data_IF_606099950120
#
_entry.id   IF_606099950120
#
_cell.length_a   1.000
_cell.length_b   1.000
_cell.length_c   1.000
_cell.angle_alpha   90.00
_cell.angle_beta   90.00
_cell.angle_gamma   90.00
#
_symmetry.space_group_name_H-M   'P 1'
#
loop_
_entity.id
_entity.type
_entity.pdbx_description
1 polymer ?
#
# COMPACT_ATOMS: atom_id res chain seq x y z
N UNK A 1 27.53 -11.08 -28.40
CA UNK A 1 27.28 -10.06 -27.75
C UNK A 1 25.40 -10.05 -26.57
N UNK A 2 25.90 -9.70 -25.86
CA UNK A 2 24.51 -10.10 -24.84
C UNK A 2 22.94 -9.10 -25.30
N UNK A 3 21.79 -10.13 -25.75
CA UNK A 3 20.96 -8.91 -26.54
C UNK A 3 20.23 -8.25 -24.92
N UNK A 4 20.29 -7.26 -24.80
CA UNK A 4 19.68 -6.12 -24.13
C UNK A 4 18.33 -6.07 -23.52
N UNK A 5 17.60 -6.74 -22.55
CA UNK A 5 16.15 -6.84 -22.47
C UNK A 5 15.65 -5.29 -22.61
N UNK A 6 14.81 -5.72 -23.46
CA UNK A 6 13.65 -4.48 -23.91
C UNK A 6 12.13 -4.46 -23.20
N UNK A 7 11.37 -3.20 -22.67
CA UNK A 7 9.93 -3.60 -22.69
C UNK A 7 9.20 -3.40 -23.79
N UNK A 8 8.16 -3.58 -23.44
CA UNK A 8 7.60 -3.38 -24.71
C UNK A 8 5.84 -3.02 -24.36
N UNK A 9 5.24 -2.26 -24.23
CA UNK A 9 3.31 -2.36 -24.26
C UNK A 9 2.97 -2.97 -25.58
N UNK A 10 1.81 -3.24 -24.93
CA UNK A 10 0.91 -3.90 -26.05
C UNK A 10 -0.82 -3.61 -25.90
N UNK A 11 -1.11 -2.47 -26.46
CA UNK A 11 -2.87 -2.51 -26.29
C UNK A 11 -4.19 -3.48 -26.33
N UNK A 12 -4.65 -2.98 -25.56
CA UNK A 12 -5.91 -4.44 -25.41
C UNK A 12 -6.55 -5.05 -26.57
N UNK A 13 -6.20 -4.03 -27.60
CA UNK A 13 -7.16 -4.57 -28.72
C UNK A 13 -6.73 -5.42 -29.78
N UNK A 14 -5.39 -6.55 -29.42
CA UNK A 14 -4.91 -7.15 -30.50
C UNK A 14 -4.98 -8.48 -29.91
N UNK A 15 -5.34 -8.86 -28.71
CA UNK A 15 -5.00 -10.04 -27.74
C UNK A 15 -5.84 -10.80 -28.54
N UNK A 16 -6.06 -11.53 -29.77
CA UNK A 16 -6.14 -12.87 -30.35
C UNK A 16 -5.02 -13.96 -30.27
N UNK A 17 -5.45 -15.04 -30.65
CA UNK A 17 -4.33 -15.98 -29.83
C UNK A 17 -2.92 -16.43 -30.07
N UNK A 18 -2.72 -15.19 -30.57
CA UNK A 18 -1.06 -14.98 -30.74
C UNK A 18 -0.02 -15.32 -29.42
N UNK A 19 -0.46 -15.58 -28.73
CA UNK A 19 0.84 -15.56 -26.87
C UNK A 19 1.16 -16.80 -27.22
N UNK A 20 1.13 -17.52 -27.89
CA UNK A 20 1.48 -18.85 -27.79
C UNK A 20 2.71 -18.51 -29.00
N UNK A 21 3.35 -17.66 -29.47
CA UNK A 21 4.41 -17.66 -30.41
C UNK A 21 5.58 -16.79 -29.68
N UNK A 22 5.37 -16.16 -28.40
CA UNK A 22 6.25 -15.16 -28.06
C UNK A 22 7.27 -16.29 -27.04
N UNK A 23 8.53 -15.71 -27.39
CA UNK A 23 10.03 -15.75 -26.19
C UNK A 23 9.53 -14.88 -25.57
N UNK A 24 8.91 -14.03 -24.73
CA UNK A 24 8.45 -13.73 -23.71
C UNK A 24 9.07 -14.23 -22.56
N UNK A 25 10.04 -13.72 -21.64
CA UNK A 25 10.65 -13.87 -20.71
C UNK A 25 9.75 -13.72 -19.43
N UNK A 26 9.04 -12.58 -19.36
CA UNK A 26 8.05 -12.95 -18.55
C UNK A 26 6.94 -11.41 -19.36
N UNK A 27 5.69 -11.99 -19.19
CA UNK A 27 4.49 -10.46 -19.39
C UNK A 27 3.62 -10.14 -17.87
N UNK A 28 3.23 -9.03 -17.67
CA UNK A 28 2.06 -8.20 -16.86
C UNK A 28 1.06 -8.09 -17.69
N UNK A 29 -0.15 -8.00 -17.16
CA UNK A 29 -1.26 -7.64 -17.79
C UNK A 29 -1.59 -6.35 -16.90
N UNK A 30 -2.06 -5.26 -17.80
CA UNK A 30 -2.33 -3.62 -16.56
C UNK A 30 -3.31 -2.93 -17.66
N UNK A 31 -4.69 -3.31 -17.30
CA UNK A 31 -5.85 -2.30 -17.53
C UNK A 31 -5.80 -2.05 -19.27
N UNK A 32 -5.35 -1.20 -19.48
CA UNK A 32 -4.94 -1.24 -21.16
C UNK A 32 -4.05 -1.91 -21.66
N UNK A 33 -3.61 -2.81 -21.06
CA UNK A 33 -2.81 -3.39 -22.17
C UNK A 33 -1.63 -4.25 -21.30
N UNK A 34 -0.97 -5.30 -22.17
CA UNK A 34 -0.09 -5.93 -21.75
C UNK A 34 1.61 -5.22 -21.84
N UNK A 35 1.88 -5.64 -20.57
CA UNK A 35 3.83 -5.16 -20.67
C UNK A 35 4.49 -6.42 -20.82
N UNK A 36 5.30 -6.34 -21.26
CA UNK A 36 6.37 -7.75 -21.88
C UNK A 36 7.55 -6.93 -21.92
N UNK A 37 8.56 -7.75 -21.14
CA UNK A 37 9.94 -7.79 -21.20
C UNK A 37 10.80 -8.96 -22.09
N UNK A 38 11.40 -8.84 -23.02
CA UNK A 38 11.86 -9.59 -24.12
C UNK A 38 13.20 -9.05 -24.28
N UNK A 39 14.32 -10.11 -24.75
CA UNK A 39 15.38 -9.90 -25.77
C UNK A 39 14.95 -9.34 -27.23
N UNK A 40 13.58 -9.50 -27.46
CA UNK A 40 13.55 -9.29 -28.86
C UNK A 40 12.41 -8.85 -28.81
N UNK A 41 11.74 -7.95 -29.85
CA UNK A 41 10.60 -6.85 -30.51
C UNK A 41 9.59 -8.12 -30.58
N UNK A 42 8.79 -8.17 -29.86
CA UNK A 42 7.75 -8.87 -30.01
C UNK A 42 6.63 -8.90 -31.36
N UNK A 43 6.29 -9.89 -32.09
CA UNK A 43 5.74 -10.16 -33.52
C UNK A 43 4.15 -9.33 -33.62
N UNK A 44 4.01 -8.60 -32.47
CA UNK A 44 2.79 -7.74 -32.67
C UNK A 44 3.21 -6.33 -33.18
N UNK A 45 2.36 -6.18 -34.30
CA UNK A 45 2.95 -4.83 -35.16
C UNK A 45 2.57 -3.67 -34.13
N UNK A 46 1.54 -3.67 -33.14
CA UNK A 46 1.14 -2.67 -32.31
C UNK A 46 1.88 -2.60 -31.04
N UNK A 47 3.18 -3.61 -31.08
CA UNK A 47 3.57 -3.36 -29.59
C UNK A 47 4.83 -2.18 -30.07
N UNK A 48 4.26 -1.41 -28.78
CA UNK A 48 5.82 -0.50 -28.85
C UNK A 48 6.69 -0.14 -27.75
N UNK A 49 7.91 -0.58 -28.16
CA UNK A 49 8.53 -0.52 -27.47
C UNK A 49 9.38 1.30 -26.60
N UNK A 50 9.00 0.80 -24.93
CA UNK A 50 9.09 1.51 -24.13
C UNK A 50 10.29 2.04 -24.13
N UNK A 51 11.33 1.61 -24.50
CA UNK A 51 12.72 1.48 -23.48
C UNK A 51 13.16 3.46 -24.16
N UNK A 52 12.75 3.65 -25.14
CA UNK A 52 13.62 5.13 -25.36
C UNK A 52 12.00 6.04 -25.13
N UNK A 53 10.69 5.90 -25.23
CA UNK A 53 10.09 6.79 -24.45
C UNK A 53 9.78 7.04 -22.46
N UNK A 54 10.65 6.01 -21.79
CA UNK A 54 10.45 6.94 -20.65
C UNK A 54 11.78 7.94 -20.05
N UNK A 55 11.02 9.08 -20.87
CA UNK A 55 11.73 10.72 -20.38
C UNK A 55 10.66 11.10 -18.99
N UNK A 56 10.83 9.88 -17.54
CA UNK A 56 10.26 10.20 -16.78
C UNK A 56 11.04 11.57 -16.19
N UNK A 57 11.00 12.76 -15.47
CA UNK A 57 11.31 13.92 -15.15
C UNK A 57 12.57 13.14 -14.03
N UNK A 58 13.38 13.50 -13.49
CA UNK A 58 14.19 12.70 -12.37
C UNK A 58 13.52 13.10 -11.08
N UNK A 59 12.46 13.72 -10.69
CA UNK A 59 11.76 14.07 -9.43
C UNK A 59 10.41 12.81 -9.57
N UNK A 60 9.89 12.54 -10.62
CA UNK A 60 8.61 11.60 -10.76
C UNK A 60 9.42 10.31 -10.45
N UNK A 61 10.78 10.07 -11.45
CA UNK A 61 11.73 9.03 -10.86
C UNK A 61 12.07 8.60 -9.31
N UNK A 62 12.44 9.65 -8.70
CA UNK A 62 13.12 9.69 -7.15
C UNK A 62 11.93 9.21 -6.29
N UNK A 63 10.81 10.19 -6.72
CA UNK A 63 9.76 9.63 -5.78
C UNK A 63 8.90 8.21 -5.89
N UNK A 64 8.83 8.04 -7.49
CA UNK A 64 8.82 6.37 -7.81
C UNK A 64 9.42 5.64 -7.18
N UNK A 65 11.03 5.78 -7.20
CA UNK A 65 12.25 5.02 -6.41
C UNK A 65 11.68 4.78 -4.55
N UNK A 66 11.48 6.31 -4.11
CA UNK A 66 11.33 6.50 -2.70
C UNK A 66 10.13 5.75 -2.27
N UNK A 67 8.83 5.45 -3.30
CA UNK A 67 7.90 4.23 -2.73
C UNK A 67 8.10 3.18 -3.04
N UNK A 68 9.07 2.87 -4.28
CA UNK A 68 9.22 1.38 -3.85
C UNK A 68 10.38 0.66 -3.65
N UNK A 69 11.21 1.86 -2.59
CA UNK A 69 12.05 1.35 -1.33
C UNK A 69 11.17 1.04 -0.53
N UNK A 70 10.25 1.17 0.20
CA UNK A 70 9.54 0.83 1.00
C UNK A 70 8.33 0.17 0.74
N UNK A 71 7.90 -0.10 -0.36
CA UNK A 71 6.75 -1.25 -0.37
C UNK A 71 7.00 -2.49 -1.17
N UNK A 72 8.52 -2.05 -1.82
CA UNK A 72 9.09 -3.71 -2.76
C UNK A 72 10.44 -3.33 -2.97
N UNK A 73 10.93 -3.97 -1.63
CA UNK A 73 12.59 -3.83 -1.74
C UNK A 73 13.16 -4.56 -2.97
N UNK A 74 12.62 -5.64 -3.21
CA UNK A 74 13.32 -5.77 -4.53
C UNK A 74 13.04 -5.16 -5.88
N UNK A 75 11.90 -4.15 -5.74
CA UNK A 75 12.14 -3.48 -7.06
C UNK A 75 12.30 -1.98 -7.02
N UNK A 76 13.23 -1.69 -5.93
CA UNK A 76 14.12 -0.67 -5.14
C UNK A 76 15.79 -0.85 -5.67
N UNK A 77 15.86 -2.24 -5.83
CA UNK A 77 17.30 -2.21 -6.94
C UNK A 77 17.16 -2.58 -8.29
N UNK A 78 16.21 -1.69 -8.52
CA UNK A 78 16.31 -1.10 -10.39
C UNK A 78 16.48 0.94 -10.65
N UNK A 79 15.48 0.72 -9.30
CA UNK A 79 15.77 2.69 -8.60
C UNK A 79 17.74 3.11 -8.53
N UNK A 80 18.02 2.26 -7.89
CA UNK A 80 19.30 2.08 -7.04
C UNK A 80 20.15 2.14 -8.41
N UNK A 81 20.57 1.42 -9.82
CA UNK A 81 21.44 1.72 -10.67
C UNK A 81 21.14 2.86 -11.53
N UNK A 82 20.06 3.45 -11.69
CA UNK A 82 19.39 4.48 -12.11
C UNK A 82 20.10 5.76 -11.15
N UNK A 83 19.71 5.41 -10.12
CA UNK A 83 19.92 6.92 -9.19
C UNK A 83 21.66 6.89 -9.22
N UNK A 84 22.06 6.36 -9.49
CA UNK A 84 23.90 6.22 -8.98
C UNK A 84 24.47 6.86 -10.67
N UNK A 85 23.59 6.28 -11.53
CA UNK A 85 23.91 6.56 -13.08
C UNK A 85 24.09 8.24 -13.10
N UNK A 86 22.61 8.61 -12.69
CA UNK A 86 22.22 9.89 -13.14
C UNK A 86 23.01 10.75 -11.72
N UNK A 87 23.58 10.31 -11.35
CA UNK A 87 23.61 11.11 -9.50
C UNK A 87 22.63 11.86 -8.86
N UNK A 88 21.62 10.86 -8.74
CA UNK A 88 20.41 11.46 -8.09
C UNK A 88 20.42 11.30 -6.31
N UNK A 89 21.24 10.81 -5.81
CA UNK A 89 21.46 10.27 -4.69
C UNK A 89 21.14 11.18 -3.59
N UNK A 90 21.14 12.60 -3.79
CA UNK A 90 20.52 13.44 -2.74
C UNK A 90 19.36 14.01 -2.81
N UNK A 91 18.45 13.68 -3.79
CA UNK A 91 16.79 13.78 -4.15
C UNK A 91 17.20 12.85 -3.84
N UNK A 92 17.07 11.84 -3.96
CA UNK A 92 16.31 10.31 -3.62
C UNK A 92 16.15 10.52 -1.79
N UNK A 93 17.01 10.94 -1.06
CA UNK A 93 17.05 10.84 0.52
C UNK A 93 16.63 11.87 0.48
N UNK A 94 16.57 13.17 0.01
CA UNK A 94 15.23 14.17 0.31
C UNK A 94 13.41 14.35 0.18
N UNK A 95 13.42 13.17 -1.14
CA UNK A 95 12.12 11.98 -1.36
C UNK A 95 11.97 11.55 0.26
N UNK A 96 12.79 10.55 0.17
CA UNK A 96 12.56 9.72 1.19
C UNK A 96 12.35 10.24 3.02
N UNK A 97 12.81 11.51 2.88
CA UNK A 97 12.52 12.19 4.29
C UNK A 97 11.38 13.00 4.08
N UNK A 98 10.93 13.24 3.33
CA UNK A 98 9.40 14.05 2.90
C UNK A 98 8.71 12.65 3.20
N UNK A 99 9.17 11.49 2.62
CA UNK A 99 8.29 10.48 2.50
C UNK A 99 7.76 10.09 4.27
N UNK A 100 8.66 10.36 4.88
CA UNK A 100 9.15 9.32 6.28
C UNK A 100 8.53 10.57 6.92
N UNK A 101 8.33 11.90 7.00
CA UNK A 101 7.77 13.01 7.89
C UNK A 101 6.18 12.48 7.49
N UNK A 102 5.68 12.43 6.16
CA UNK A 102 4.52 12.50 5.97
C UNK A 102 3.50 11.29 6.99
N UNK A 103 4.32 9.86 6.64
CA UNK A 103 4.27 8.72 7.58
C UNK A 103 3.82 8.78 8.53
N UNK A 104 5.43 9.59 9.17
CA UNK A 104 5.47 9.63 10.28
C UNK A 104 3.89 10.47 11.02
N UNK A 105 3.61 11.51 10.36
CA UNK A 105 2.23 12.61 11.37
C UNK A 105 1.11 11.69 10.98
N UNK A 106 0.70 11.03 9.44
CA UNK A 106 -0.12 10.00 9.43
C UNK A 106 -0.58 8.69 10.80
N UNK A 107 0.90 8.05 11.33
CA UNK A 107 0.62 7.59 12.48
C UNK A 107 0.33 8.07 13.73
N UNK A 108 0.67 9.21 13.93
CA UNK A 108 1.14 9.99 15.11
C UNK A 108 -0.34 9.92 15.28
N UNK A 109 -1.37 10.84 13.90
CA UNK A 109 -2.91 11.13 14.07
C UNK A 109 -3.39 9.78 14.49
N UNK A 110 -3.48 8.59 13.74
CA UNK A 110 -3.98 7.02 14.54
C UNK A 110 -3.40 6.82 15.45
N UNK A 111 -2.77 7.37 16.35
CA UNK A 111 -1.73 7.16 17.76
C UNK A 111 -2.65 7.35 18.54
N UNK A 112 -2.89 9.26 18.55
CA UNK A 112 -3.62 10.55 18.92
C UNK A 112 -5.18 9.46 19.23
N UNK A 113 -5.66 8.48 18.42
CA UNK A 113 -6.79 8.41 18.37
C UNK A 113 -7.04 7.26 18.87
N UNK A 114 -6.40 6.21 18.85
CA UNK A 114 -6.24 4.95 19.85
C UNK A 114 -5.55 5.26 20.99
N UNK A 115 -4.97 6.15 21.33
CA UNK A 115 -5.12 6.74 22.57
C UNK A 115 -6.14 7.51 23.74
N UNK A 116 -6.94 8.15 22.69
CA UNK A 116 -7.91 8.42 23.15
C UNK A 116 -9.33 7.27 23.52
N UNK A 117 -9.05 6.34 22.63
CA UNK A 117 -9.77 4.99 22.58
C UNK A 117 -9.66 4.25 23.84
N UNK A 118 -8.17 4.32 24.36
CA UNK A 118 -7.75 3.66 25.60
C UNK A 118 -7.99 4.17 27.23
N UNK A 119 -8.01 6.08 26.67
CA UNK A 119 -8.27 6.55 28.19
C UNK A 119 -10.04 6.49 28.14
N UNK A 120 -11.13 6.51 27.54
CA UNK A 120 -11.84 6.44 27.51
C UNK A 120 -12.88 4.94 27.85
N UNK A 121 -12.33 3.86 27.06
CA UNK A 121 -12.27 2.82 27.54
C UNK A 121 -11.95 2.26 29.00
N UNK A 122 -11.45 3.00 29.53
CA UNK A 122 -10.76 2.81 30.38
C UNK A 122 -11.60 3.27 31.72
N UNK A 123 -12.60 4.26 31.56
CA UNK A 123 -13.99 4.60 32.26
C UNK A 123 -15.24 4.44 31.89
N UNK A 124 -15.22 3.92 31.00
CA UNK A 124 -16.26 3.33 30.65
C UNK A 124 -17.23 2.57 31.50
N UNK A 125 -18.62 2.57 31.35
CA UNK A 125 -19.76 1.95 32.25
C UNK A 125 -19.75 0.87 31.52
N UNK A 126 -19.58 -0.43 31.85
CA UNK A 126 -19.62 -1.72 31.04
C UNK A 126 -21.38 -1.95 30.92
N UNK A 127 -21.92 -1.45 32.04
CA UNK A 127 -23.31 -2.11 32.33
C UNK A 127 -24.16 -0.65 31.60
N UNK A 128 -23.67 0.17 30.96
CA UNK A 128 -24.37 1.54 30.11
C UNK A 128 -24.19 0.91 28.73
N UNK A 129 -25.47 0.78 28.02
CA UNK A 129 -25.18 0.87 26.72
C UNK A 129 -24.34 1.82 25.58
N UNK A 130 -25.70 2.84 26.72
CA UNK A 130 -24.52 4.24 25.46
C UNK A 130 -23.49 4.41 25.85
N UNK A 131 -22.51 4.16 26.74
CA UNK A 131 -20.95 3.83 27.03
C UNK A 131 -20.46 3.29 25.92
N UNK A 132 -21.19 1.89 25.84
CA UNK A 132 -20.25 0.95 25.09
C UNK A 132 -20.79 1.13 23.26
N UNK A 133 -21.61 1.82 23.24
CA UNK A 133 -22.08 2.77 22.11
C UNK A 133 -21.02 3.57 21.86
N UNK A 134 -20.82 4.60 22.65
CA UNK A 134 -19.82 5.49 22.54
C UNK A 134 -18.23 5.22 21.85
N UNK A 135 -18.14 4.28 22.67
CA UNK A 135 -16.73 3.70 22.41
C UNK A 135 -16.67 2.59 20.64
N UNK A 136 -17.60 2.28 20.58
CA UNK A 136 -17.80 1.76 19.28
C UNK A 136 -17.68 2.69 17.75
N UNK A 137 -18.68 3.98 18.26
CA UNK A 137 -18.23 5.10 17.50
C UNK A 137 -17.03 6.10 17.45
N UNK A 138 -16.06 5.53 18.15
CA UNK A 138 -14.81 6.07 18.70
C UNK A 138 -13.87 4.99 17.72
N UNK A 139 -14.20 3.48 17.60
CA UNK A 139 -13.83 2.80 16.96
C UNK A 139 -13.80 3.02 15.09
N UNK A 140 -15.22 3.34 14.63
CA UNK A 140 -15.27 4.08 13.94
C UNK A 140 -14.71 5.21 13.13
N UNK A 141 -14.56 6.14 14.06
CA UNK A 141 -13.80 7.57 14.04
C UNK A 141 -12.34 6.93 13.46
N UNK A 142 -11.45 6.07 14.26
CA UNK A 142 -10.06 6.11 13.98
C UNK A 142 -10.51 5.09 12.55
N UNK A 143 -10.95 4.41 12.70
CA UNK A 143 -11.36 3.62 10.71
C UNK A 143 -11.32 4.72 9.76
N UNK A 144 -12.21 5.84 9.82
CA UNK A 144 -12.78 6.36 8.73
C UNK A 144 -11.98 7.49 8.72
N UNK A 145 -10.49 8.15 9.80
CA UNK A 145 -10.32 9.16 10.11
C UNK A 145 -8.83 9.33 9.06
N UNK A 146 -8.85 7.43 9.06
CA UNK A 146 -7.31 6.82 8.66
C UNK A 146 -7.50 6.47 7.10
N UNK A 147 -8.60 6.43 6.86
CA UNK A 147 -9.05 5.94 5.60
C UNK A 147 -9.00 7.57 4.74
N UNK A 148 -10.05 8.53 5.17
CA UNK A 148 -9.53 10.41 4.74
C UNK A 148 -8.72 10.52 4.60
N UNK A 149 -7.78 10.74 5.60
CA UNK A 149 -6.62 10.67 5.43
C UNK A 149 -6.05 10.41 4.34
N UNK A 150 -5.86 9.23 3.84
CA UNK A 150 -5.22 8.53 2.81
C UNK A 150 -5.94 9.19 1.34
N UNK A 151 -7.29 9.40 1.62
CA UNK A 151 -7.82 10.01 0.36
C UNK A 151 -7.22 11.48 -0.31
N UNK A 152 -7.12 12.12 0.87
CA UNK A 152 -6.43 13.46 0.50
C UNK A 152 -4.93 13.16 0.04
N UNK A 153 -4.33 12.54 0.29
CA UNK A 153 -2.95 12.51 -0.37
C UNK A 153 -3.10 12.21 -1.97
N UNK A 154 -1.92 12.34 -2.72
CA UNK A 154 -1.81 11.93 -4.33
C UNK A 154 -1.85 10.52 -4.25
N UNK A 155 -2.29 9.61 -5.42
CA UNK A 155 -2.58 8.69 -5.69
C UNK A 155 -1.22 8.61 -5.56
N UNK A 156 0.18 8.57 -5.76
CA UNK A 156 1.59 8.04 -5.65
C UNK A 156 1.52 7.64 -3.86
N UNK A 157 0.69 8.72 -3.28
CA UNK A 157 1.09 8.31 -1.86
C UNK A 157 0.05 7.20 -1.10
N UNK A 158 -0.96 7.33 -1.59
CA UNK A 158 -2.06 6.86 -1.07
C UNK A 158 -1.45 4.91 -0.94
N UNK A 159 -0.54 4.79 -1.89
CA UNK A 159 -0.11 3.52 -1.84
C UNK A 159 0.92 2.95 -0.48
N UNK A 160 1.34 3.77 -0.59
CA UNK A 160 2.57 3.69 0.60
C UNK A 160 1.76 3.98 1.67
N UNK A 161 0.85 4.77 1.82
CA UNK A 161 -0.02 4.87 3.03
C UNK A 161 -0.61 3.85 4.00
N UNK A 162 -1.77 3.36 2.82
CA UNK A 162 -2.41 2.34 2.88
C UNK A 162 -1.20 1.13 2.85
N UNK A 163 0.11 1.04 2.49
CA UNK A 163 0.75 -0.15 2.94
C UNK A 163 1.25 -0.33 4.60
N UNK A 164 1.21 0.86 5.18
CA UNK A 164 1.40 1.31 6.18
C UNK A 164 0.39 0.89 7.36
N UNK A 165 -1.21 1.53 6.63
CA UNK A 165 -2.17 1.36 7.63
C UNK A 165 -2.97 0.12 7.37
N UNK A 166 -2.51 -0.57 6.52
CA UNK A 166 -3.12 -1.94 6.14
C UNK A 166 -2.94 -3.11 7.50
N UNK A 167 -2.14 -2.89 7.77
CA UNK A 167 -2.07 -4.33 8.89
C UNK A 167 -2.91 -3.86 10.17
N UNK A 168 -2.84 -2.46 10.62
CA UNK A 168 -3.92 -1.90 11.36
C UNK A 168 -5.26 -1.56 11.12
N UNK A 169 -5.75 -1.08 10.59
CA UNK A 169 -7.13 -1.71 9.93
C UNK A 169 -8.10 -3.34 10.44
N UNK A 170 -7.33 -4.21 10.19
CA UNK A 170 -8.62 -5.56 10.74
C UNK A 170 -8.91 -5.04 12.46
N UNK A 171 -7.76 -4.78 13.41
CA UNK A 171 -7.49 -4.43 14.19
C UNK A 171 -8.64 -3.70 14.91
N UNK A 172 -8.87 -2.79 14.25
CA UNK A 172 -10.45 -1.87 14.39
C UNK A 172 -11.61 -2.62 13.87
N UNK A 173 -11.37 -3.08 13.11
CA UNK A 173 -12.64 -3.93 13.15
C UNK A 173 -12.66 -5.11 13.62
N UNK A 174 -11.87 -5.87 14.26
CA UNK A 174 -12.15 -6.91 14.92
C UNK A 174 -12.48 -6.03 16.47
N UNK A 175 -12.12 -5.23 17.21
CA UNK A 175 -12.59 -4.06 18.13
C UNK A 175 -13.93 -4.35 18.10
N UNK A 176 -14.34 -3.27 16.76
CA UNK A 176 -15.59 -3.28 16.94
C UNK A 176 -16.45 -4.45 16.84
N UNK A 177 -16.57 -5.67 16.06
CA UNK A 177 -16.95 -7.13 15.97
C UNK A 177 -16.96 -7.04 17.60
N UNK A 178 -16.17 -7.30 18.45
CA UNK A 178 -16.21 -7.84 19.61
C UNK A 178 -16.94 -6.90 20.54
N UNK A 179 -16.90 -5.57 20.68
CA UNK A 179 -17.64 -4.51 20.65
C UNK A 179 -19.13 -5.06 20.95
N UNK A 180 -19.60 -4.98 19.49
CA UNK A 180 -20.99 -5.40 19.08
C UNK A 180 -21.30 -6.27 19.60
N UNK A 181 -20.30 -8.06 19.37
CA UNK A 181 -20.69 -8.88 20.35
C UNK A 181 -21.00 -8.63 22.05
N UNK A 182 -20.32 -7.83 22.67
CA UNK A 182 -20.52 -7.62 23.65
C UNK A 182 -21.72 -7.06 23.98
N UNK A 183 -22.27 -6.31 23.47
CA UNK A 183 -23.59 -5.41 23.90
C UNK A 183 -24.75 -6.25 23.26
N UNK A 184 -24.88 -7.35 22.49
CA UNK A 184 -25.63 -8.06 21.92
C UNK A 184 -25.58 -9.25 23.33
N UNK A 185 -24.53 -9.66 23.46
CA UNK A 185 -25.04 -10.53 25.52
C UNK A 185 -25.62 -10.32 26.16
N UNK A 186 -25.33 -8.53 26.58
CA UNK A 186 -25.52 -8.04 27.79
C UNK A 186 -27.43 -7.17 27.91
N UNK A 187 -27.63 -6.76 26.69
CA UNK A 187 -28.48 -6.03 26.65
C UNK A 187 -29.68 -6.52 25.67
N UNK A 188 -29.95 -7.64 24.47
CA UNK A 188 -30.42 -8.38 23.80
C UNK A 188 -31.50 -8.72 24.78
N UNK A 189 -33.31 -8.54 24.61
CA UNK A 189 -34.14 -8.91 25.33
C UNK A 189 -34.39 -10.69 25.69
N UNK A 190 -33.75 -11.22 24.56
CA UNK A 190 -33.69 -13.07 24.10
C UNK A 190 -32.86 -14.03 24.97
N UNK A 191 -33.52 -14.61 25.75
CA UNK A 191 -33.00 -15.63 26.80
C UNK A 191 -32.57 -17.22 25.48
N UNK A 192 -32.04 -16.66 24.54
CA UNK A 192 -31.77 -18.36 23.83
C UNK A 192 -30.56 -19.38 24.79
N UNK A 193 -31.32 -20.21 24.77
CA UNK A 193 -30.92 -21.51 25.17
C UNK A 193 -30.16 -22.16 23.46
N UNK A 194 -29.36 -21.04 23.40
CA UNK A 194 -28.24 -21.69 22.18
C UNK A 194 -26.91 -22.44 22.46
N UNK A 195 -26.95 -23.76 22.13
CA UNK A 195 -26.22 -25.06 22.35
C UNK A 195 -24.63 -24.76 21.79
N UNK A 196 -24.00 -23.45 21.74
CA UNK A 196 -22.52 -23.03 21.27
C UNK A 196 -21.79 -22.43 22.12
N UNK A 197 -20.75 -22.62 22.93
CA UNK A 197 -20.34 -22.18 23.71
C UNK A 197 -19.83 -20.75 23.49
N UNK A 198 -20.48 -19.37 23.65
CA UNK A 198 -20.01 -18.20 23.38
C UNK A 198 -18.77 -17.74 24.22
N UNK A 199 -17.87 -17.39 24.11
CA UNK A 199 -16.97 -16.35 24.75
C UNK A 199 -17.88 -15.61 25.70
N UNK A 200 -17.35 -16.08 27.61
CA UNK A 200 -17.65 -15.25 28.04
C UNK A 200 -17.50 -13.21 27.57
N UNK A 201 -18.49 -12.38 28.22
CA UNK A 201 -18.73 -11.36 28.06
C UNK A 201 -17.04 -10.21 28.58
N UNK A 202 -16.57 -10.86 29.47
CA UNK A 202 -15.38 -10.41 30.13
C UNK A 202 -14.28 -10.81 29.24
N UNK A 203 -14.15 -12.18 28.67
CA UNK A 203 -13.37 -12.35 27.88
C UNK A 203 -12.74 -11.23 26.23
N UNK A 204 -14.23 -10.97 26.07
CA UNK A 204 -14.77 -9.78 24.95
C UNK A 204 -13.83 -9.29 25.05
N UNK A 205 -14.50 -7.87 26.06
CA UNK A 205 -13.62 -6.74 26.99
C UNK A 205 -12.16 -7.01 26.75
N UNK A 206 -11.72 -7.96 27.70
CA UNK A 206 -10.59 -8.09 28.07
C UNK A 206 -9.35 -8.01 26.57
N UNK A 207 -10.31 -8.65 25.69
CA UNK A 207 -9.31 -8.59 24.11
C UNK A 207 -9.54 -7.67 23.33
N UNK A 208 -10.98 -6.53 23.93
CA UNK A 208 -10.39 -5.14 22.86
C UNK A 208 -9.24 -4.09 23.86
N UNK A 209 -9.15 -4.29 24.99
CA UNK A 209 -8.28 -3.69 25.61
C UNK A 209 -7.06 -4.07 25.61
N UNK A 210 -6.83 -5.51 25.47
CA UNK A 210 -5.13 -6.07 24.90
C UNK A 210 -5.11 -5.61 23.90
N UNK A 211 -5.50 -5.90 22.70
CA UNK A 211 -5.23 -5.54 21.46
C UNK A 211 -5.67 -3.86 21.33
N UNK A 212 -5.56 -2.73 21.84
CA UNK A 212 -5.11 -1.57 21.70
C UNK A 212 -4.36 -1.36 22.58
N UNK A 213 -4.04 -1.68 23.48
CA UNK A 213 -2.13 -1.81 23.63
C UNK A 213 -1.45 -2.45 23.16
N UNK A 214 -1.78 -3.42 22.38
CA UNK A 214 -0.46 -4.08 21.01
C UNK A 214 -0.58 -2.90 20.23
N UNK A 215 -1.53 -2.32 19.41
CA UNK A 215 -1.65 -1.66 18.21
C UNK A 215 -1.13 -0.24 18.60
N UNK A 216 -1.10 0.19 20.31
CA UNK A 216 -0.43 1.29 20.50
C UNK A 216 1.59 1.30 20.44
N UNK A 217 1.37 0.14 21.34
CA UNK A 217 2.90 -0.53 20.76
C UNK A 217 3.48 -0.40 19.53
N UNK A 218 2.91 -1.52 18.81
CA UNK A 218 3.29 -1.03 17.41
C UNK A 218 3.38 -0.24 16.68
N UNK A 219 2.42 0.90 17.03
CA UNK A 219 2.63 2.35 15.89
C UNK A 219 3.55 3.21 16.77
N UNK A 220 4.20 2.83 18.11
CA UNK A 220 5.15 4.04 18.58
C UNK A 220 6.35 2.93 17.77
N UNK A 221 6.51 1.67 17.71
CA UNK A 221 7.93 0.93 17.43
C UNK A 221 7.65 1.09 15.80
N UNK A 222 6.89 1.45 14.82
CA UNK A 222 7.13 1.81 13.83
C UNK A 222 7.16 3.57 13.50
N UNK A 223 6.78 4.06 14.57
CA UNK A 223 7.52 5.99 14.54
C UNK A 223 8.77 5.69 14.85
N UNK A 224 9.40 4.76 15.95
CA UNK A 224 10.40 4.87 16.43
C UNK A 224 11.13 4.18 14.98
N UNK A 225 11.20 3.02 14.10
CA UNK A 225 11.44 2.40 13.07
C UNK A 225 11.95 3.44 11.92
N UNK A 226 11.11 4.85 11.84
CA UNK A 226 11.12 5.84 11.00
C UNK A 226 11.92 6.56 10.72
N UNK A 227 12.39 6.84 12.50
CA UNK A 227 13.34 7.93 12.63
C UNK A 227 15.13 7.40 12.74
N UNK A 228 14.98 5.59 12.27
CA UNK A 228 16.44 5.18 12.06
C UNK A 228 16.59 5.63 11.24
N UNK A 229 18.18 5.38 10.73
CA UNK A 229 18.88 6.03 9.70
C UNK A 229 18.45 4.74 8.59
N UNK A 230 18.20 5.36 7.23
CA UNK A 230 17.64 4.42 5.74
C UNK A 230 19.02 3.16 5.74
N UNK A 231 19.77 3.01 6.53
CA UNK A 231 21.14 2.30 5.71
C UNK A 231 21.03 0.60 6.77
N UNK A 232 19.60 0.67 7.39
CA UNK A 232 19.49 -1.01 7.89
C UNK A 232 18.46 -2.03 7.24
N UNK A 233 17.65 -1.12 6.16
CA UNK A 233 16.75 -1.89 6.12
C UNK A 233 17.09 -3.72 4.42
N UNK A 234 17.37 -4.51 5.43
CA UNK A 234 17.42 -5.69 4.75
C UNK A 234 16.43 -6.01 3.51
N UNK A 235 16.97 -5.86 2.78
CA UNK A 235 16.16 -6.13 1.57
C UNK A 235 16.27 -8.09 1.31
N UNK A 236 14.97 -8.39 1.83
CA UNK A 236 14.67 -9.96 1.61
C UNK A 236 14.13 -9.94 0.08
N UNK A 237 14.68 -10.96 -0.83
CA UNK A 237 14.27 -11.29 -2.03
C UNK A 237 14.38 -10.77 -3.36
N UNK A 238 15.24 -11.13 -4.23
CA UNK A 238 15.47 -10.99 -5.21
C UNK A 238 14.44 -11.29 -6.60
N UNK A 239 13.46 -9.99 -7.11
CA UNK A 239 12.83 -10.47 -8.44
C UNK A 239 13.64 -10.77 -9.32
N UNK A 240 13.33 -11.14 -10.00
CA UNK A 240 14.08 -11.51 -11.67
C UNK A 240 14.20 -10.15 -12.58
N UNK A 241 15.26 -10.22 -13.12
CA UNK A 241 15.40 -9.12 -13.75
C UNK A 241 14.53 -8.14 -14.77
N UNK A 242 13.27 -9.78 -15.22
CA UNK A 242 12.35 -9.44 -16.08
C UNK A 242 10.79 -8.49 -15.47
N UNK A 243 11.11 -9.66 -14.01
CA UNK A 243 9.93 -9.05 -13.48
C UNK A 243 10.33 -7.53 -12.93
N UNK A 244 11.51 -7.04 -12.62
CA UNK A 244 11.78 -5.91 -12.09
C UNK A 244 11.70 -4.45 -12.96
N UNK A 245 11.86 -5.30 -14.56
CA UNK A 245 11.89 -4.02 -16.34
C UNK A 245 10.10 -4.11 -15.91
N UNK A 246 9.85 -5.04 -15.76
CA UNK A 246 8.43 -4.89 -16.19
C UNK A 246 7.31 -3.98 -15.27
N UNK A 247 7.86 -4.37 -14.50
CA UNK A 247 7.18 -3.31 -12.64
C UNK A 247 7.83 -1.55 -13.53
N UNK A 248 9.17 -1.34 -13.53
CA UNK A 248 9.61 -0.13 -13.58
C UNK A 248 9.01 0.54 -15.01
N UNK A 249 8.69 -0.33 -16.19
CA UNK A 249 7.64 -0.32 -17.17
C UNK A 249 6.60 0.53 -16.38
N UNK A 250 6.22 0.15 -15.81
CA UNK A 250 4.39 0.08 -15.10
C UNK A 250 4.07 1.39 -14.60
N UNK A 251 5.30 1.10 -13.62
CA UNK A 251 5.31 2.46 -12.57
C UNK A 251 5.59 3.72 -13.45
N UNK A 252 6.91 4.08 -14.49
CA UNK A 252 7.02 4.88 -15.04
C UNK A 252 6.04 5.26 -15.84
N UNK A 253 4.84 4.30 -16.53
CA UNK A 253 3.87 4.45 -17.42
C UNK A 253 2.71 5.31 -16.41
N UNK A 254 2.61 5.10 -15.82
CA UNK A 254 1.74 5.48 -14.95
C UNK A 254 1.66 6.72 -13.97
N UNK A 255 2.81 7.27 -14.26
CA UNK A 255 3.30 8.85 -13.92
C UNK A 255 3.79 9.87 -15.27
N UNK A 256 3.50 9.05 -16.22
CA UNK A 256 3.53 9.98 -17.60
C UNK A 256 2.34 9.70 -18.29
N UNK A 257 0.98 10.78 -17.30
CA UNK A 257 -0.06 11.20 -18.16
C UNK A 257 -0.41 11.09 -19.71
N UNK A 258 0.53 12.09 -20.40
CA UNK A 258 1.22 12.62 -21.67
C UNK A 258 1.58 10.90 -22.58
N UNK A 259 2.19 10.41 -22.32
CA UNK A 259 2.93 8.76 -22.60
C UNK A 259 1.46 8.15 -22.80
N UNK A 260 0.55 7.61 -21.56
CA UNK A 260 -0.45 7.51 -21.84
C UNK A 260 -1.53 7.69 -23.06
N UNK A 261 -1.69 9.19 -23.07
CA UNK A 261 -2.26 9.39 -24.23
C UNK A 261 -1.75 9.31 -25.15
N UNK A 262 -0.71 9.57 -25.59
CA UNK A 262 -0.14 9.21 -26.91
C UNK A 262 -0.07 7.72 -27.38
N UNK A 263 -0.05 6.80 -26.18
CA UNK A 263 0.64 5.56 -26.63
C UNK A 263 -1.33 5.10 -26.90
N UNK A 264 -1.98 5.14 -26.35
CA UNK A 264 -3.57 5.52 -26.53
C UNK A 264 -4.03 5.54 -27.46
N UNK A 265 -3.63 6.30 -28.62
CA UNK A 265 -3.67 7.24 -29.92
C UNK A 265 -4.88 8.18 -29.77
N UNK A 266 -5.28 8.87 -28.04
CA UNK A 266 -6.25 9.82 -27.72
C UNK A 266 -5.17 11.02 -28.15
N UNK A 267 -4.84 11.71 -29.03
CA UNK A 267 -4.98 13.05 -29.46
C UNK A 267 -5.70 13.69 -28.97
N UNK A 268 -4.97 14.89 -27.71
CA UNK A 268 -5.57 15.80 -26.66
C UNK A 268 -6.37 16.51 -27.88
N UNK A 269 -7.55 16.82 -27.64
CA UNK A 269 -8.63 18.12 -28.15
C UNK A 269 -8.15 18.91 -26.89
#
# INVERSE_FOLDING_TARGET
MASSVQVYYVPNNTIGPMFSSMRAERSIYAGSGWFIAATEKPEIPEAQDLSLTFSCNDQSFVDAAAVAERISPGQYIAYRKIIKQRKLDEQFKGSCEIHDVVITDYLKLVEEKWQKFARESGKADLKSRESLCRLELMLYDISDCAEDEIRRHPKLWQSVLKSVLNPHLPAIAECIGRLSLYVWHNYRPIKHNTLYGWAPSELLWRFVKDRCQWELADLQKEIAQLKAPINSRSVAERPSLYQFLLHLGLILFSYDFHTLCKLRGRRQI
#
